data_IF_074342042300
#
_entry.id   IF_074342042300
#
_cell.length_a   1.000
_cell.length_b   1.000
_cell.length_c   1.000
_cell.angle_alpha   90.00
_cell.angle_beta   90.00
_cell.angle_gamma   90.00
#
_symmetry.space_group_name_H-M   'P 1'
#
loop_
_entity.id
_entity.type
_entity.pdbx_description
1 polymer ?
2 non-polymer ?
3 non-polymer ?
4 water ?
#
# COMPACT_ATOMS: atom_id res chain seq x y z
N UNK A 15 -2.14 -5.20 33.12
CA UNK A 15 -2.05 -5.08 31.66
C UNK A 15 -1.73 -6.41 30.98
N UNK A 16 -2.44 -6.72 29.90
CA UNK A 16 -2.17 -7.95 29.15
C UNK A 16 -0.80 -7.88 28.49
N UNK A 17 -0.18 -9.05 28.32
CA UNK A 17 1.18 -9.16 27.81
C UNK A 17 1.23 -10.21 26.72
N UNK A 18 2.03 -9.96 25.67
CA UNK A 18 2.20 -10.91 24.58
C UNK A 18 3.67 -10.93 24.19
N UNK A 19 4.29 -12.11 24.28
CA UNK A 19 5.73 -12.27 24.02
C UNK A 19 6.55 -11.24 24.76
N UNK A 20 6.22 -11.03 26.04
CA UNK A 20 6.94 -10.09 26.88
C UNK A 20 6.64 -8.63 26.62
N UNK A 21 5.86 -8.31 25.59
CA UNK A 21 5.49 -6.93 25.29
C UNK A 21 4.21 -6.57 26.01
N UNK A 22 4.18 -5.37 26.59
CA UNK A 22 2.94 -4.85 27.17
C UNK A 22 1.93 -4.61 26.07
N UNK A 23 0.70 -5.05 26.27
CA UNK A 23 -0.40 -4.85 25.31
C UNK A 23 -1.60 -4.33 26.10
N UNK A 24 -1.63 -3.03 26.35
CA UNK A 24 -2.53 -2.46 27.35
C UNK A 24 -3.83 -2.03 26.67
N UNK A 25 -4.66 -3.03 26.37
CA UNK A 25 -5.89 -2.81 25.62
C UNK A 25 -7.13 -3.32 26.33
N UNK A 26 -7.00 -3.82 27.55
CA UNK A 26 -8.15 -4.27 28.30
C UNK A 26 -8.83 -3.11 29.01
N UNK A 27 -10.04 -3.38 29.53
CA UNK A 27 -10.73 -4.68 29.50
C UNK A 27 -11.62 -4.91 28.27
N UNK A 28 -11.77 -3.93 27.38
CA UNK A 28 -12.62 -4.17 26.22
C UNK A 28 -12.07 -5.27 25.33
N UNK A 29 -10.76 -5.31 25.13
CA UNK A 29 -10.14 -6.23 24.18
C UNK A 29 -9.33 -7.26 24.94
N UNK A 30 -9.66 -8.55 24.77
CA UNK A 30 -9.00 -9.64 25.50
C UNK A 30 -8.68 -10.77 24.55
N UNK A 31 -8.09 -11.84 25.11
CA UNK A 31 -7.72 -13.04 24.38
C UNK A 31 -6.79 -12.71 23.20
N UNK A 32 -5.66 -12.09 23.53
CA UNK A 32 -4.72 -11.66 22.50
C UNK A 32 -3.89 -12.83 22.00
N UNK A 33 -3.61 -12.85 20.69
CA UNK A 33 -2.78 -13.86 20.06
C UNK A 33 -1.82 -13.16 19.10
N UNK A 34 -0.54 -13.47 19.22
CA UNK A 34 0.45 -12.85 18.36
C UNK A 34 0.18 -13.17 16.89
N UNK A 35 0.30 -12.15 16.03
CA UNK A 35 0.23 -12.31 14.58
C UNK A 35 1.59 -12.06 13.92
N UNK A 36 2.18 -10.90 14.16
CA UNK A 36 3.45 -10.57 13.55
C UNK A 36 3.92 -9.21 14.03
N UNK A 37 5.06 -8.75 13.51
CA UNK A 37 5.55 -7.45 13.95
C UNK A 37 6.35 -6.77 12.84
N UNK A 38 6.64 -5.49 13.08
CA UNK A 38 7.50 -4.68 12.23
C UNK A 38 8.61 -4.03 13.02
N UNK A 39 9.24 -3.01 12.44
CA UNK A 39 10.41 -2.39 13.09
C UNK A 39 10.03 -1.71 14.41
N UNK A 40 8.77 -1.26 14.56
CA UNK A 40 8.36 -0.60 15.79
C UNK A 40 6.90 -0.86 16.13
N UNK A 41 6.37 -2.02 15.72
CA UNK A 41 4.98 -2.34 15.97
C UNK A 41 4.60 -3.81 15.88
N UNK A 42 3.98 -4.33 16.95
CA UNK A 42 3.51 -5.71 17.02
C UNK A 42 2.01 -5.76 16.75
N UNK A 43 1.58 -6.79 16.02
CA UNK A 43 0.17 -6.96 15.69
C UNK A 43 -0.35 -8.23 16.35
N UNK A 44 -1.53 -8.15 16.98
CA UNK A 44 -2.18 -9.29 17.62
C UNK A 44 -3.65 -9.35 17.20
N UNK A 45 -4.21 -10.55 17.22
CA UNK A 45 -5.65 -10.67 17.16
C UNK A 45 -6.19 -10.55 18.57
N UNK A 46 -7.47 -10.18 18.68
CA UNK A 46 -8.10 -10.02 19.98
C UNK A 46 -9.60 -10.20 19.82
N UNK A 47 -10.29 -10.26 20.95
CA UNK A 47 -11.73 -10.30 20.99
C UNK A 47 -12.24 -9.00 21.56
N UNK A 48 -13.15 -8.35 20.84
CA UNK A 48 -13.85 -7.16 21.30
C UNK A 48 -15.07 -7.63 22.10
N UNK A 49 -14.98 -7.53 23.44
CA UNK A 49 -16.08 -7.98 24.29
C UNK A 49 -17.29 -7.06 24.22
N UNK A 50 -17.13 -5.84 23.70
CA UNK A 50 -18.24 -4.89 23.63
C UNK A 50 -19.10 -5.18 22.41
N UNK A 51 -18.47 -5.25 21.24
CA UNK A 51 -19.17 -5.54 20.01
C UNK A 51 -19.25 -7.03 19.68
N UNK A 52 -18.58 -7.88 20.46
CA UNK A 52 -18.59 -9.34 20.25
C UNK A 52 -18.12 -9.70 18.84
N UNK A 53 -16.92 -9.22 18.48
CA UNK A 53 -16.32 -9.49 17.18
C UNK A 53 -14.82 -9.65 17.36
N UNK A 54 -14.19 -10.36 16.43
CA UNK A 54 -12.74 -10.50 16.43
C UNK A 54 -12.11 -9.31 15.72
N UNK A 55 -10.98 -8.83 16.28
CA UNK A 55 -10.28 -7.68 15.73
C UNK A 55 -8.79 -7.98 15.66
N UNK A 56 -8.09 -7.17 14.88
CA UNK A 56 -6.64 -7.08 14.92
C UNK A 56 -6.27 -5.78 15.63
N UNK A 57 -5.19 -5.80 16.39
CA UNK A 57 -4.74 -4.62 17.12
C UNK A 57 -3.24 -4.46 16.84
N UNK A 58 -2.86 -3.29 16.33
CA UNK A 58 -1.46 -2.96 16.05
C UNK A 58 -0.98 -2.03 17.14
N UNK A 59 0.06 -2.46 17.87
CA UNK A 59 0.73 -1.60 18.85
C UNK A 59 1.84 -0.82 18.15
N UNK A 60 1.78 0.51 18.25
CA UNK A 60 2.74 1.39 17.58
C UNK A 60 3.43 2.24 18.64
N UNK A 61 4.76 2.32 18.57
CA UNK A 61 5.57 3.09 19.52
C UNK A 61 6.49 4.02 18.74
N UNK A 62 5.95 5.13 18.23
CA UNK A 62 6.66 5.92 17.21
C UNK A 62 7.32 7.22 17.67
N UNK A 63 7.15 7.62 18.92
CA UNK A 63 7.38 9.01 19.30
C UNK A 63 8.86 9.37 19.44
N UNK A 64 9.77 8.40 19.38
CA UNK A 64 11.19 8.75 19.40
C UNK A 64 11.74 9.06 18.01
N UNK A 65 10.94 8.88 16.96
CA UNK A 65 11.42 9.01 15.58
C UNK A 65 10.46 9.85 14.78
N UNK A 66 10.94 10.98 14.26
CA UNK A 66 10.09 11.88 13.50
C UNK A 66 9.44 11.17 12.31
N UNK A 67 10.17 10.29 11.61
CA UNK A 67 9.58 9.64 10.44
C UNK A 67 8.51 8.64 10.86
N UNK A 68 8.70 7.96 11.99
CA UNK A 68 7.65 7.04 12.46
C UNK A 68 6.41 7.81 12.90
N UNK A 69 6.60 8.98 13.52
CA UNK A 69 5.46 9.83 13.84
C UNK A 69 4.69 10.25 12.58
N UNK A 70 5.41 10.64 11.53
CA UNK A 70 4.76 10.98 10.26
C UNK A 70 3.88 9.83 9.77
N UNK A 71 4.45 8.63 9.69
CA UNK A 71 3.70 7.47 9.22
C UNK A 71 2.44 7.24 10.05
N UNK A 72 2.57 7.34 11.38
CA UNK A 72 1.46 7.08 12.28
C UNK A 72 0.33 8.07 12.05
N UNK A 73 0.67 9.36 11.93
CA UNK A 73 -0.34 10.39 11.75
C UNK A 73 -0.99 10.31 10.37
N UNK A 74 -0.20 10.06 9.33
CA UNK A 74 -0.76 9.88 7.99
C UNK A 74 -1.74 8.72 7.95
N UNK A 75 -1.35 7.58 8.51
CA UNK A 75 -2.22 6.40 8.49
C UNK A 75 -3.54 6.66 9.21
N UNK A 76 -3.46 7.30 10.38
CA UNK A 76 -4.66 7.58 11.15
C UNK A 76 -5.58 8.54 10.42
N UNK A 77 -5.03 9.67 9.97
CA UNK A 77 -5.85 10.71 9.33
C UNK A 77 -6.53 10.18 8.08
N UNK A 78 -5.81 9.42 7.26
CA UNK A 78 -6.35 8.95 5.99
C UNK A 78 -7.36 7.83 6.20
N UNK A 79 -6.99 6.80 6.96
CA UNK A 79 -7.90 5.65 7.15
C UNK A 79 -9.20 6.07 7.86
N UNK A 80 -9.14 7.07 8.73
CA UNK A 80 -10.37 7.50 9.41
C UNK A 80 -11.29 8.28 8.48
N UNK A 81 -10.76 8.80 7.38
CA UNK A 81 -11.56 9.56 6.42
C UNK A 81 -12.02 8.72 5.24
N UNK A 82 -11.32 7.64 4.93
CA UNK A 82 -11.71 6.75 3.86
C UNK A 82 -12.79 5.77 4.34
N UNK A 83 -13.68 5.39 3.41
CA UNK A 83 -14.70 4.39 3.72
C UNK A 83 -15.03 3.67 2.41
N UNK A 84 -14.50 2.46 2.26
CA UNK A 84 -14.59 1.69 1.03
C UNK A 84 -14.39 0.22 1.36
N UNK A 85 -15.15 -0.64 0.66
CA UNK A 85 -15.08 -2.08 0.94
C UNK A 85 -13.70 -2.69 0.67
N UNK A 86 -12.88 -2.07 -0.17
CA UNK A 86 -11.56 -2.62 -0.50
C UNK A 86 -10.43 -1.87 0.19
N UNK A 87 -10.72 -1.18 1.29
CA UNK A 87 -9.73 -0.46 2.08
C UNK A 87 -9.96 -0.77 3.55
N UNK A 88 -8.90 -1.12 4.28
CA UNK A 88 -9.06 -1.44 5.68
C UNK A 88 -9.51 -0.20 6.44
N UNK A 89 -10.41 -0.37 7.41
CA UNK A 89 -10.84 0.73 8.25
C UNK A 89 -10.12 0.72 9.59
N UNK A 90 -10.30 1.80 10.34
CA UNK A 90 -9.91 1.85 11.75
C UNK A 90 -11.17 1.84 12.58
N UNK A 91 -11.29 0.86 13.47
CA UNK A 91 -12.44 0.71 14.35
C UNK A 91 -12.31 1.54 15.63
N UNK A 92 -11.10 1.63 16.17
CA UNK A 92 -10.88 2.19 17.50
C UNK A 92 -9.39 2.48 17.63
N UNK A 93 -9.05 3.41 18.51
CA UNK A 93 -7.64 3.73 18.81
C UNK A 93 -7.50 3.91 20.31
N UNK A 94 -6.58 3.17 20.93
CA UNK A 94 -6.37 3.22 22.36
C UNK A 94 -5.05 3.95 22.63
N UNK A 95 -5.08 4.93 23.53
CA UNK A 95 -3.86 5.53 24.04
C UNK A 95 -4.15 6.19 25.40
N UNK A 96 -3.08 6.66 26.02
CA UNK A 96 -3.15 7.17 27.40
C UNK A 96 -3.99 8.45 27.48
N UNK A 97 -4.59 8.73 28.64
CA UNK A 97 -5.42 9.94 28.75
C UNK A 97 -4.61 11.24 28.77
N UNK A 98 -3.29 11.19 28.98
CA UNK A 98 -2.48 12.40 28.94
C UNK A 98 -1.31 12.22 27.98
N UNK A 99 -0.91 13.33 27.35
CA UNK A 99 0.11 13.25 26.32
C UNK A 99 1.45 12.81 26.91
N UNK A 100 1.75 13.21 28.15
CA UNK A 100 3.01 12.81 28.77
C UNK A 100 3.05 11.30 29.01
N UNK A 101 1.90 10.70 29.30
CA UNK A 101 1.82 9.25 29.53
C UNK A 101 1.77 8.46 28.23
N UNK A 102 1.44 9.11 27.11
CA UNK A 102 1.27 8.39 25.85
C UNK A 102 2.64 8.02 25.28
N UNK A 103 2.98 6.73 25.33
CA UNK A 103 4.14 6.21 24.63
C UNK A 103 3.77 5.24 23.52
N UNK A 104 2.63 4.59 23.62
CA UNK A 104 2.18 3.63 22.62
C UNK A 104 0.81 4.05 22.12
N UNK A 105 0.53 3.70 20.86
CA UNK A 105 -0.79 3.84 20.27
C UNK A 105 -1.20 2.47 19.78
N UNK A 106 -2.44 2.06 20.08
CA UNK A 106 -2.99 0.80 19.61
C UNK A 106 -4.07 1.11 18.59
N UNK A 107 -3.88 0.63 17.36
CA UNK A 107 -4.85 0.80 16.28
C UNK A 107 -5.62 -0.51 16.12
N UNK A 108 -6.94 -0.43 16.28
CA UNK A 108 -7.82 -1.60 16.21
C UNK A 108 -8.46 -1.62 14.83
N UNK A 109 -8.43 -2.79 14.18
CA UNK A 109 -8.99 -2.97 12.86
C UNK A 109 -9.72 -4.30 12.79
N UNK A 110 -10.53 -4.43 11.75
CA UNK A 110 -11.16 -5.71 11.47
C UNK A 110 -10.07 -6.76 11.27
N UNK A 111 -10.32 -7.97 11.75
CA UNK A 111 -9.33 -9.04 11.70
C UNK A 111 -9.36 -9.66 10.32
N UNK A 112 -8.23 -9.62 9.62
CA UNK A 112 -8.10 -10.29 8.34
C UNK A 112 -7.48 -11.67 8.54
N UNK A 113 -7.64 -12.53 7.54
CA UNK A 113 -7.13 -13.89 7.68
C UNK A 113 -5.70 -14.03 7.18
N UNK A 114 -5.34 -13.36 6.09
CA UNK A 114 -4.02 -13.52 5.51
C UNK A 114 -3.73 -12.29 4.65
N UNK A 115 -2.61 -12.32 3.95
CA UNK A 115 -2.32 -11.30 2.95
C UNK A 115 -1.80 -11.99 1.69
N UNK A 116 -1.69 -11.19 0.63
CA UNK A 116 -1.30 -11.76 -0.66
C UNK A 116 0.14 -12.26 -0.65
N UNK A 117 1.02 -11.60 0.12
CA UNK A 117 2.39 -12.11 0.28
C UNK A 117 2.39 -13.54 0.79
N UNK A 118 1.71 -13.78 1.94
CA UNK A 118 1.63 -15.12 2.48
C UNK A 118 0.94 -16.09 1.52
N UNK A 119 -0.14 -15.63 0.89
CA UNK A 119 -0.87 -16.50 -0.03
C UNK A 119 0.03 -16.95 -1.18
N UNK A 120 0.79 -16.03 -1.77
CA UNK A 120 1.65 -16.38 -2.89
C UNK A 120 2.78 -17.32 -2.48
N UNK A 121 3.13 -17.38 -1.19
CA UNK A 121 4.18 -18.29 -0.74
C UNK A 121 3.78 -19.75 -0.87
N UNK A 122 2.49 -20.05 -0.72
CA UNK A 122 2.04 -21.43 -0.65
C UNK A 122 1.14 -21.85 -1.80
N UNK A 123 0.66 -20.92 -2.63
CA UNK A 123 -0.34 -21.25 -3.63
C UNK A 123 -0.03 -20.58 -4.96
N UNK A 124 -0.16 -21.35 -6.04
CA UNK A 124 -0.13 -20.80 -7.39
C UNK A 124 -1.55 -20.44 -7.81
N UNK A 125 -1.76 -19.19 -8.18
CA UNK A 125 -3.10 -18.69 -8.46
C UNK A 125 -3.52 -19.03 -9.89
N UNK A 126 -4.74 -19.54 -10.04
CA UNK A 126 -5.33 -19.70 -11.34
C UNK A 126 -5.57 -18.34 -12.00
N UNK A 127 -5.91 -18.36 -13.29
CA UNK A 127 -6.24 -17.12 -13.97
C UNK A 127 -7.47 -16.47 -13.34
N UNK A 128 -8.48 -17.26 -12.97
CA UNK A 128 -9.65 -16.73 -12.30
C UNK A 128 -9.28 -16.00 -11.01
N UNK A 129 -8.41 -16.61 -10.18
CA UNK A 129 -7.98 -15.96 -8.94
C UNK A 129 -7.30 -14.63 -9.22
N UNK A 130 -6.40 -14.60 -10.21
CA UNK A 130 -5.64 -13.39 -10.51
C UNK A 130 -6.57 -12.26 -10.91
N UNK A 131 -7.50 -12.55 -11.81
CA UNK A 131 -8.44 -11.53 -12.28
C UNK A 131 -9.25 -10.97 -11.11
N UNK A 132 -9.76 -11.86 -10.25
CA UNK A 132 -10.57 -11.45 -9.11
C UNK A 132 -9.78 -10.56 -8.16
N UNK A 133 -8.54 -10.93 -7.82
CA UNK A 133 -7.73 -10.08 -6.94
C UNK A 133 -7.36 -8.77 -7.62
N UNK A 134 -6.99 -8.80 -8.90
CA UNK A 134 -6.59 -7.56 -9.56
C UNK A 134 -7.75 -6.57 -9.58
N UNK A 135 -8.96 -7.05 -9.88
CA UNK A 135 -10.13 -6.17 -9.89
C UNK A 135 -10.29 -5.44 -8.56
N UNK A 136 -10.18 -6.16 -7.44
CA UNK A 136 -10.41 -5.53 -6.14
C UNK A 136 -9.32 -4.54 -5.80
N UNK A 137 -8.07 -4.84 -6.16
CA UNK A 137 -7.00 -3.88 -5.97
C UNK A 137 -7.33 -2.58 -6.71
N UNK A 138 -7.69 -2.70 -8.00
CA UNK A 138 -7.97 -1.50 -8.79
C UNK A 138 -9.24 -0.80 -8.34
N UNK A 139 -10.23 -1.56 -7.87
CA UNK A 139 -11.45 -0.95 -7.34
C UNK A 139 -11.12 -0.10 -6.11
N UNK A 140 -10.37 -0.67 -5.17
CA UNK A 140 -9.90 0.12 -4.04
C UNK A 140 -9.02 1.28 -4.47
N UNK A 141 -8.14 1.05 -5.45
CA UNK A 141 -7.24 2.12 -5.88
C UNK A 141 -8.00 3.25 -6.55
N UNK A 142 -9.09 2.94 -7.27
CA UNK A 142 -9.89 3.99 -7.88
C UNK A 142 -10.39 4.98 -6.83
N UNK A 143 -10.93 4.46 -5.74
CA UNK A 143 -11.40 5.32 -4.65
C UNK A 143 -10.24 6.16 -4.09
N UNK A 144 -9.10 5.53 -3.83
CA UNK A 144 -7.93 6.24 -3.30
C UNK A 144 -7.55 7.40 -4.22
N UNK A 145 -7.42 7.12 -5.52
CA UNK A 145 -7.03 8.16 -6.46
C UNK A 145 -8.15 9.19 -6.65
N UNK A 146 -9.40 8.78 -6.47
CA UNK A 146 -10.50 9.73 -6.54
C UNK A 146 -10.45 10.75 -5.40
N UNK A 147 -9.79 10.41 -4.29
CA UNK A 147 -9.54 11.37 -3.22
C UNK A 147 -8.24 12.14 -3.43
N UNK A 148 -7.62 12.00 -4.60
CA UNK A 148 -6.36 12.66 -4.92
C UNK A 148 -5.24 12.25 -3.96
N UNK A 149 -5.26 10.98 -3.54
CA UNK A 149 -4.25 10.42 -2.64
C UNK A 149 -3.40 9.42 -3.42
N UNK A 150 -2.10 9.41 -3.16
CA UNK A 150 -1.17 8.39 -3.63
C UNK A 150 -0.85 7.46 -2.46
N UNK A 151 -1.09 6.15 -2.62
CA UNK A 151 -0.75 5.20 -1.55
C UNK A 151 0.76 5.12 -1.35
N UNK A 152 1.51 4.95 -2.44
CA UNK A 152 2.97 5.03 -2.53
C UNK A 152 3.70 3.79 -2.00
N UNK A 153 3.01 2.80 -1.44
CA UNK A 153 3.74 1.61 -0.98
C UNK A 153 2.90 0.36 -1.19
N UNK A 154 2.23 0.26 -2.34
CA UNK A 154 1.47 -0.95 -2.65
C UNK A 154 2.43 -2.11 -2.87
N UNK A 155 2.12 -3.24 -2.25
CA UNK A 155 2.91 -4.46 -2.38
C UNK A 155 2.07 -5.61 -1.84
N UNK A 156 2.42 -6.86 -2.13
CA UNK A 156 1.55 -7.98 -1.72
C UNK A 156 1.26 -8.01 -0.22
N UNK A 157 2.24 -7.65 0.62
CA UNK A 157 2.00 -7.70 2.06
C UNK A 157 1.00 -6.64 2.53
N UNK A 158 0.74 -5.62 1.74
CA UNK A 158 -0.24 -4.59 2.09
C UNK A 158 -1.63 -4.88 1.51
N UNK A 159 -1.85 -6.09 0.99
CA UNK A 159 -3.12 -6.50 0.39
C UNK A 159 -3.63 -7.65 1.26
N UNK A 160 -4.54 -7.34 2.17
CA UNK A 160 -5.06 -8.31 3.13
C UNK A 160 -6.35 -8.94 2.62
N UNK A 161 -6.60 -10.17 3.05
CA UNK A 161 -7.80 -10.92 2.66
C UNK A 161 -8.49 -11.40 3.92
N UNK A 162 -9.83 -11.32 3.93
CA UNK A 162 -10.64 -11.74 5.08
C UNK A 162 -11.21 -13.14 4.85
N UNK A 163 -12.07 -13.56 5.78
CA UNK A 163 -12.57 -14.94 5.78
C UNK A 163 -13.38 -15.27 4.53
N UNK A 164 -13.98 -14.27 3.88
CA UNK A 164 -14.76 -14.51 2.67
C UNK A 164 -13.99 -14.16 1.41
N UNK A 165 -12.67 -14.01 1.51
CA UNK A 165 -11.77 -13.74 0.39
C UNK A 165 -11.97 -12.36 -0.22
N UNK A 166 -12.47 -11.42 0.57
CA UNK A 166 -12.46 -10.01 0.17
C UNK A 166 -11.11 -9.39 0.45
N UNK A 167 -10.66 -8.54 -0.46
CA UNK A 167 -9.33 -7.94 -0.42
C UNK A 167 -9.42 -6.52 0.09
N UNK A 168 -8.49 -6.16 0.99
CA UNK A 168 -8.46 -4.81 1.54
C UNK A 168 -7.03 -4.28 1.53
N UNK A 169 -6.86 -3.09 0.94
CA UNK A 169 -5.59 -2.37 0.94
C UNK A 169 -5.35 -1.74 2.31
N UNK A 170 -4.13 -1.86 2.85
CA UNK A 170 -3.82 -1.34 4.18
C UNK A 170 -2.50 -0.58 4.12
N UNK A 171 -2.09 -0.07 5.29
CA UNK A 171 -0.77 0.55 5.50
C UNK A 171 -0.59 1.80 4.65
N UNK A 172 -1.25 2.89 5.05
CA UNK A 172 -1.18 4.16 4.35
C UNK A 172 -0.17 5.11 4.97
N UNK A 173 0.83 4.56 5.68
CA UNK A 173 1.77 5.41 6.39
C UNK A 173 2.65 6.27 5.48
N UNK A 174 2.83 5.84 4.23
CA UNK A 174 3.61 6.61 3.25
C UNK A 174 2.72 7.36 2.27
N UNK A 175 1.41 7.35 2.47
CA UNK A 175 0.50 8.00 1.53
C UNK A 175 0.67 9.52 1.57
N UNK A 176 0.41 10.14 0.41
CA UNK A 176 0.54 11.58 0.23
C UNK A 176 -0.59 12.09 -0.66
N UNK A 177 -0.94 13.36 -0.46
CA UNK A 177 -1.86 14.02 -1.37
C UNK A 177 -1.13 14.32 -2.68
N UNK A 178 -1.79 14.03 -3.79
CA UNK A 178 -1.16 14.20 -5.11
C UNK A 178 -1.01 15.67 -5.45
N UNK A 179 0.16 16.04 -5.97
CA UNK A 179 0.43 17.41 -6.38
C UNK A 179 1.46 17.45 -7.51
N UNK A 193 11.15 -0.07 3.10
CA UNK A 193 11.09 -1.51 3.35
C UNK A 193 11.62 -2.31 2.15
N UNK A 194 10.81 -2.43 1.09
CA UNK A 194 11.20 -3.12 -0.13
C UNK A 194 11.10 -2.16 -1.31
N UNK A 195 12.07 -2.23 -2.20
CA UNK A 195 12.12 -1.41 -3.42
C UNK A 195 11.51 -2.12 -4.62
N UNK A 196 11.14 -3.40 -4.48
CA UNK A 196 10.79 -4.21 -5.64
C UNK A 196 9.57 -3.68 -6.37
N UNK A 197 8.73 -2.86 -5.73
CA UNK A 197 7.48 -2.43 -6.32
C UNK A 197 7.48 -0.93 -6.62
N UNK A 198 8.63 -0.25 -6.46
CA UNK A 198 8.70 1.18 -6.68
C UNK A 198 8.93 1.52 -8.16
N UNK A 199 8.19 2.52 -8.62
CA UNK A 199 8.31 2.99 -9.99
C UNK A 199 9.72 3.55 -10.27
N UNK A 200 10.21 3.41 -11.50
CA UNK A 200 11.57 3.87 -11.80
C UNK A 200 11.79 5.36 -11.55
N UNK A 201 10.78 6.20 -11.78
CA UNK A 201 10.97 7.64 -11.60
C UNK A 201 11.23 7.99 -10.13
N UNK A 202 10.76 7.17 -9.19
CA UNK A 202 11.07 7.41 -7.77
C UNK A 202 12.56 7.32 -7.55
N UNK A 203 13.19 6.25 -8.05
CA UNK A 203 14.62 6.06 -7.94
C UNK A 203 15.42 6.95 -8.89
N UNK A 204 14.75 7.82 -9.64
CA UNK A 204 15.43 8.79 -10.50
C UNK A 204 15.12 10.23 -10.12
N UNK A 205 14.44 10.45 -8.99
CA UNK A 205 14.11 11.78 -8.50
C UNK A 205 13.41 12.65 -9.55
N UNK A 208 8.09 15.41 -8.47
CA UNK A 208 6.80 15.33 -9.11
C UNK A 208 6.30 13.91 -9.34
N UNK A 209 5.74 13.30 -8.29
CA UNK A 209 5.23 11.94 -8.35
C UNK A 209 3.71 11.98 -8.48
N UNK A 210 3.18 11.23 -9.45
CA UNK A 210 1.76 11.24 -9.76
C UNK A 210 1.11 9.92 -9.38
N UNK A 211 -0.18 9.80 -9.70
CA UNK A 211 -0.92 8.57 -9.47
C UNK A 211 -0.32 7.38 -10.22
N UNK A 212 0.48 7.64 -11.26
CA UNK A 212 1.09 6.55 -12.03
C UNK A 212 2.06 5.73 -11.21
N UNK A 213 2.62 6.26 -10.11
CA UNK A 213 3.53 5.44 -9.32
C UNK A 213 2.80 4.27 -8.70
N UNK A 214 1.50 4.44 -8.35
CA UNK A 214 0.73 3.34 -7.81
C UNK A 214 0.40 2.31 -8.89
N UNK A 215 0.11 2.79 -10.11
CA UNK A 215 -0.19 1.87 -11.21
C UNK A 215 1.00 0.94 -11.47
N UNK A 216 2.22 1.50 -11.42
CA UNK A 216 3.41 0.69 -11.59
C UNK A 216 3.46 -0.43 -10.54
N UNK A 217 3.18 -0.08 -9.27
CA UNK A 217 3.23 -1.10 -8.22
C UNK A 217 2.23 -2.21 -8.49
N UNK A 218 1.01 -1.83 -8.90
CA UNK A 218 -0.02 -2.83 -9.22
C UNK A 218 0.45 -3.71 -10.37
N UNK A 219 1.10 -3.11 -11.36
CA UNK A 219 1.66 -3.91 -12.44
C UNK A 219 2.68 -4.92 -11.93
N UNK A 220 3.54 -4.50 -11.00
CA UNK A 220 4.49 -5.43 -10.39
C UNK A 220 3.76 -6.55 -9.65
N UNK A 221 2.67 -6.22 -8.97
CA UNK A 221 1.89 -7.24 -8.26
C UNK A 221 1.22 -8.20 -9.24
N UNK A 222 0.65 -7.67 -10.33
CA UNK A 222 0.05 -8.55 -11.34
C UNK A 222 1.09 -9.51 -11.91
N UNK A 223 2.27 -9.00 -12.22
CA UNK A 223 3.34 -9.86 -12.75
C UNK A 223 3.67 -10.98 -11.77
N UNK A 224 3.70 -10.66 -10.47
CA UNK A 224 4.05 -11.66 -9.47
C UNK A 224 2.94 -12.68 -9.27
N UNK A 225 1.67 -12.27 -9.36
CA UNK A 225 0.59 -13.26 -9.34
C UNK A 225 0.67 -14.21 -10.53
N UNK A 226 1.18 -13.73 -11.67
CA UNK A 226 1.25 -14.59 -12.85
C UNK A 226 2.34 -15.65 -12.74
N UNK A 227 3.34 -15.47 -11.86
CA UNK A 227 4.44 -16.43 -11.78
C UNK A 227 4.86 -16.82 -10.37
N UNK A 228 4.23 -16.31 -9.32
CA UNK A 228 4.70 -16.53 -7.95
C UNK A 228 6.17 -16.16 -7.79
N UNK A 229 6.57 -15.08 -8.47
CA UNK A 229 7.95 -14.62 -8.51
C UNK A 229 7.90 -13.11 -8.64
N UNK A 230 8.62 -12.35 -7.80
CA UNK A 230 8.71 -10.91 -8.03
C UNK A 230 9.40 -10.65 -9.36
N UNK A 231 8.87 -9.70 -10.13
CA UNK A 231 9.40 -9.51 -11.47
C UNK A 231 10.70 -8.70 -11.45
N UNK A 232 10.85 -7.76 -10.51
CA UNK A 232 12.03 -6.88 -10.44
C UNK A 232 12.68 -6.94 -9.07
N UNK A 233 13.32 -8.07 -8.71
CA UNK A 233 13.88 -8.24 -7.34
C UNK A 233 15.32 -7.74 -7.16
N UNK A 234 15.50 -6.42 -7.24
CA UNK A 234 16.84 -5.87 -7.12
C UNK A 234 17.37 -5.95 -5.70
N UNK A 235 18.67 -6.25 -5.57
CA UNK A 235 19.31 -6.32 -4.26
C UNK A 235 19.71 -4.96 -3.71
N UNK A 236 19.72 -3.92 -4.54
CA UNK A 236 19.86 -2.55 -4.07
C UNK A 236 19.37 -1.59 -5.16
N UNK A 237 19.54 -0.31 -4.86
CA UNK A 237 19.08 0.80 -5.71
C UNK A 237 19.41 0.59 -7.18
N UNK A 238 20.70 0.53 -7.52
CA UNK A 238 21.09 0.45 -8.92
C UNK A 238 20.81 -0.91 -9.54
N UNK A 239 20.89 -1.97 -8.75
CA UNK A 239 20.49 -3.28 -9.24
C UNK A 239 19.00 -3.33 -9.58
N UNK A 240 18.19 -2.60 -8.81
CA UNK A 240 16.76 -2.52 -9.11
C UNK A 240 16.51 -1.93 -10.49
N UNK A 241 17.20 -0.82 -10.80
CA UNK A 241 17.05 -0.20 -12.11
C UNK A 241 17.51 -1.14 -13.21
N UNK A 242 18.60 -1.87 -12.99
CA UNK A 242 19.09 -2.79 -14.02
C UNK A 242 18.07 -3.90 -14.28
N UNK A 243 17.41 -4.41 -13.23
CA UNK A 243 16.34 -5.40 -13.43
C UNK A 243 15.24 -4.83 -14.31
N UNK A 244 14.81 -3.60 -14.04
CA UNK A 244 13.71 -3.01 -14.81
C UNK A 244 14.12 -2.87 -16.28
N UNK A 245 15.30 -2.31 -16.52
CA UNK A 245 15.79 -2.12 -17.89
C UNK A 245 16.13 -3.43 -18.58
N UNK A 246 16.47 -4.49 -17.83
CA UNK A 246 16.73 -5.77 -18.44
C UNK A 246 15.49 -6.43 -19.00
N UNK A 247 14.31 -5.99 -18.57
CA UNK A 247 13.05 -6.51 -19.12
C UNK A 247 12.51 -5.52 -20.13
N UNK A 248 12.33 -4.26 -19.72
CA UNK A 248 11.71 -3.28 -20.61
C UNK A 248 12.64 -2.86 -21.74
N UNK A 249 13.95 -3.10 -21.62
CA UNK A 249 14.90 -2.56 -22.56
C UNK A 249 15.24 -1.13 -22.24
N UNK A 250 16.29 -0.63 -22.90
CA UNK A 250 16.69 0.77 -22.72
C UNK A 250 15.53 1.69 -23.07
N UNK A 251 15.35 2.80 -22.35
CA UNK A 251 14.23 3.69 -22.66
C UNK A 251 14.43 4.43 -23.97
N UNK A 252 13.31 4.64 -24.66
CA UNK A 252 13.33 5.39 -25.91
C UNK A 252 13.74 6.84 -25.65
N UNK A 253 14.01 7.56 -26.74
CA UNK A 253 14.37 8.97 -26.63
C UNK A 253 13.23 9.77 -26.03
N UNK A 254 11.99 9.49 -26.46
CA UNK A 254 10.83 10.17 -25.87
C UNK A 254 10.71 9.87 -24.38
N UNK A 255 11.03 8.64 -23.97
CA UNK A 255 11.03 8.32 -22.54
C UNK A 255 12.09 9.12 -21.81
N UNK A 256 13.33 9.12 -22.33
CA UNK A 256 14.41 9.87 -21.69
C UNK A 256 14.12 11.36 -21.65
N UNK A 257 13.42 11.88 -22.67
CA UNK A 257 13.12 13.30 -22.73
C UNK A 257 12.22 13.75 -21.58
N UNK A 258 11.49 12.83 -20.94
CA UNK A 258 10.58 13.17 -19.87
C UNK A 258 11.16 12.94 -18.48
N UNK A 259 12.46 12.64 -18.40
CA UNK A 259 13.15 12.57 -17.11
C UNK A 259 13.64 13.98 -16.78
N UNK A 260 13.06 14.59 -15.75
CA UNK A 260 13.37 15.97 -15.44
C UNK A 260 14.77 16.09 -14.82
N UNK A 261 15.11 15.18 -13.92
CA UNK A 261 16.43 15.16 -13.31
C UNK A 261 17.50 14.93 -14.37
N UNK A 262 18.25 15.99 -14.72
CA UNK A 262 19.22 15.87 -15.81
C UNK A 262 20.35 14.91 -15.46
N UNK A 263 20.70 14.82 -14.17
CA UNK A 263 21.80 13.94 -13.76
C UNK A 263 21.41 12.48 -13.85
N UNK A 264 20.19 12.15 -13.42
CA UNK A 264 19.68 10.80 -13.63
C UNK A 264 19.58 10.47 -15.10
N UNK A 265 19.12 11.42 -15.93
CA UNK A 265 19.07 11.19 -17.37
C UNK A 265 20.47 10.91 -17.92
N UNK A 266 21.48 11.66 -17.45
CA UNK A 266 22.84 11.42 -17.90
C UNK A 266 23.34 10.05 -17.47
N UNK A 267 23.03 9.63 -16.24
CA UNK A 267 23.42 8.29 -15.82
C UNK A 267 22.75 7.21 -16.66
N UNK A 268 21.45 7.39 -16.98
CA UNK A 268 20.78 6.43 -17.86
C UNK A 268 21.47 6.37 -19.22
N UNK A 269 21.87 7.53 -19.76
CA UNK A 269 22.54 7.55 -21.05
C UNK A 269 23.86 6.78 -21.02
N UNK A 270 24.49 6.67 -19.85
CA UNK A 270 25.78 5.98 -19.73
C UNK A 270 25.65 4.47 -19.71
N UNK A 271 24.45 3.93 -19.60
CA UNK A 271 24.30 2.49 -19.45
C UNK A 271 24.37 1.79 -20.80
N UNK A 272 24.85 0.55 -20.84
CA UNK A 272 24.86 -0.19 -22.10
C UNK A 272 23.45 -0.46 -22.58
N UNK A 273 23.31 -0.57 -23.89
CA UNK A 273 22.00 -0.82 -24.47
C UNK A 273 21.46 -2.19 -24.05
N UNK A 274 20.15 -2.26 -23.85
CA UNK A 274 19.47 -3.52 -23.59
C UNK A 274 18.16 -3.57 -24.38
N UNK A 275 17.87 -4.74 -24.95
CA UNK A 275 16.65 -4.91 -25.74
C UNK A 275 15.48 -5.30 -24.85
N UNK A 276 14.29 -4.92 -25.29
CA UNK A 276 13.07 -5.30 -24.58
C UNK A 276 12.86 -6.80 -24.65
N UNK A 277 12.42 -7.39 -23.54
CA UNK A 277 12.06 -8.79 -23.48
C UNK A 277 10.56 -8.89 -23.66
N UNK A 278 10.06 -9.59 -24.69
CA UNK A 278 8.61 -9.68 -24.89
C UNK A 278 7.94 -10.31 -23.68
N UNK A 279 6.78 -9.77 -23.31
CA UNK A 279 6.06 -10.28 -22.16
C UNK A 279 5.72 -11.76 -22.28
N UNK A 280 5.44 -12.25 -23.50
CA UNK A 280 5.07 -13.65 -23.59
C UNK A 280 6.27 -14.58 -23.55
N UNK A 281 7.50 -14.03 -23.56
CA UNK A 281 8.65 -14.88 -23.26
C UNK A 281 8.83 -15.06 -21.77
N UNK A 282 8.52 -14.02 -20.99
CA UNK A 282 8.55 -14.12 -19.53
C UNK A 282 7.42 -15.00 -19.02
N UNK A 283 6.22 -14.82 -19.56
CA UNK A 283 5.01 -15.50 -19.09
C UNK A 283 4.39 -16.20 -20.30
N UNK A 284 4.97 -17.33 -20.72
CA UNK A 284 4.50 -17.98 -21.96
C UNK A 284 3.13 -18.60 -21.84
N UNK A 285 2.63 -18.84 -20.64
CA UNK A 285 1.35 -19.53 -20.44
C UNK A 285 0.23 -18.60 -20.00
N UNK A 286 0.50 -17.30 -19.86
CA UNK A 286 -0.49 -16.40 -19.29
C UNK A 286 -1.52 -15.96 -20.33
N UNK A 287 -2.67 -15.53 -19.82
CA UNK A 287 -3.70 -14.91 -20.64
C UNK A 287 -3.14 -13.72 -21.40
N UNK A 288 -3.37 -13.70 -22.72
CA UNK A 288 -2.84 -12.60 -23.54
C UNK A 288 -3.45 -11.25 -23.14
N UNK A 289 -4.70 -11.25 -22.69
CA UNK A 289 -5.30 -10.00 -22.20
C UNK A 289 -4.62 -9.52 -20.92
N UNK A 290 -4.21 -10.46 -20.06
CA UNK A 290 -3.49 -10.05 -18.86
C UNK A 290 -2.15 -9.44 -19.21
N UNK A 291 -1.48 -9.99 -20.21
CA UNK A 291 -0.20 -9.43 -20.64
C UNK A 291 -0.37 -8.07 -21.29
N UNK A 292 -1.43 -7.87 -22.08
CA UNK A 292 -1.70 -6.54 -22.63
C UNK A 292 -1.89 -5.51 -21.52
N UNK A 293 -2.67 -5.86 -20.49
CA UNK A 293 -2.84 -4.92 -19.38
C UNK A 293 -1.52 -4.73 -18.63
N UNK A 294 -0.79 -5.83 -18.39
CA UNK A 294 0.48 -5.73 -17.70
C UNK A 294 1.43 -4.78 -18.43
N UNK A 295 1.44 -4.85 -19.76
CA UNK A 295 2.30 -3.99 -20.56
C UNK A 295 1.95 -2.53 -20.37
N UNK A 296 0.65 -2.22 -20.27
CA UNK A 296 0.21 -0.84 -20.13
C UNK A 296 0.46 -0.29 -18.72
N UNK A 297 0.58 -1.17 -17.72
CA UNK A 297 0.91 -0.73 -16.37
C UNK A 297 2.41 -0.55 -16.17
N UNK A 298 3.21 -1.40 -16.79
CA UNK A 298 4.67 -1.35 -16.60
C UNK A 298 5.35 -0.62 -17.76
N UNK A 299 4.87 0.59 -18.06
CA UNK A 299 5.55 1.43 -19.03
C UNK A 299 6.51 2.37 -18.31
N UNK A 300 7.68 2.56 -18.90
CA UNK A 300 8.71 3.36 -18.24
C UNK A 300 8.25 4.80 -18.06
N UNK A 301 7.72 5.41 -19.12
CA UNK A 301 7.22 6.78 -19.08
C UNK A 301 5.94 6.85 -18.26
N UNK A 302 5.94 7.50 -17.10
CA UNK A 302 4.70 7.54 -16.29
C UNK A 302 3.54 8.25 -16.98
N UNK A 303 3.83 9.11 -17.96
CA UNK A 303 2.76 9.80 -18.67
C UNK A 303 2.01 8.89 -19.62
N UNK A 304 2.64 7.82 -20.08
CA UNK A 304 1.98 6.85 -20.95
C UNK A 304 1.46 5.64 -20.18
N UNK A 305 1.63 5.63 -18.86
CA UNK A 305 1.13 4.53 -18.06
C UNK A 305 -0.39 4.59 -17.99
N UNK A 306 -1.03 3.43 -18.06
CA UNK A 306 -2.49 3.37 -18.03
C UNK A 306 -2.99 3.88 -16.68
N UNK A 307 -4.13 4.56 -16.67
CA UNK A 307 -4.71 5.07 -15.44
C UNK A 307 -5.68 4.05 -14.85
N UNK A 308 -6.08 4.28 -13.59
CA UNK A 308 -6.85 3.28 -12.87
C UNK A 308 -8.21 3.05 -13.53
N UNK A 309 -8.88 4.13 -13.97
CA UNK A 309 -10.20 3.97 -14.59
C UNK A 309 -10.09 3.25 -15.92
N UNK A 310 -9.02 3.51 -16.68
CA UNK A 310 -8.80 2.79 -17.93
C UNK A 310 -8.40 1.34 -17.68
N UNK A 311 -7.66 1.08 -16.59
CA UNK A 311 -7.30 -0.29 -16.25
C UNK A 311 -8.53 -1.13 -15.91
N UNK A 312 -9.42 -0.57 -15.09
CA UNK A 312 -10.68 -1.25 -14.77
C UNK A 312 -11.47 -1.58 -16.03
N UNK A 313 -11.43 -0.70 -17.02
CA UNK A 313 -12.16 -0.90 -18.26
C UNK A 313 -11.42 -1.79 -19.26
N UNK A 314 -10.25 -2.33 -18.89
CA UNK A 314 -9.50 -3.17 -19.82
C UNK A 314 -10.22 -4.50 -20.01
N UNK A 315 -10.18 -5.05 -21.24
CA UNK A 315 -10.89 -6.32 -21.51
C UNK A 315 -10.54 -7.46 -20.56
N UNK A 316 -9.35 -7.44 -19.96
CA UNK A 316 -9.01 -8.49 -18.99
C UNK A 316 -9.97 -8.51 -17.81
N UNK A 317 -10.54 -7.36 -17.44
CA UNK A 317 -11.41 -7.26 -16.28
C UNK A 317 -12.90 -7.16 -16.66
N UNK A 318 -13.25 -7.56 -17.89
CA UNK A 318 -14.59 -7.33 -18.39
C UNK A 318 -15.67 -8.02 -17.56
N UNK A 319 -15.36 -9.18 -16.97
CA UNK A 319 -16.39 -9.88 -16.22
C UNK A 319 -16.69 -9.23 -14.87
N UNK A 320 -15.86 -8.29 -14.42
CA UNK A 320 -16.05 -7.60 -13.14
C UNK A 320 -16.38 -6.12 -13.28
N UNK A 321 -15.87 -5.44 -14.30
CA UNK A 321 -16.00 -4.00 -14.43
C UNK A 321 -17.46 -3.55 -14.35
N UNK A 322 -17.72 -2.64 -13.43
CA UNK A 322 -19.08 -2.19 -13.17
C UNK A 322 -19.05 -0.81 -12.51
N UNK A 323 -18.96 0.26 -13.31
CA UNK A 323 -18.79 1.60 -12.72
C UNK A 323 -19.92 2.00 -11.78
N UNK A 324 -21.10 1.37 -11.87
CA UNK A 324 -22.16 1.65 -10.92
C UNK A 324 -21.94 1.00 -9.56
N UNK A 325 -20.88 0.21 -9.40
CA UNK A 325 -20.56 -0.44 -8.14
C UNK A 325 -19.09 -0.24 -7.79
N UNK A 326 -18.53 0.91 -8.16
CA UNK A 326 -17.12 1.24 -7.90
C UNK A 326 -17.09 2.67 -7.39
N UNK A 327 -17.47 2.89 -6.13
CA UNK A 327 -17.68 4.25 -5.63
C UNK A 327 -16.39 5.04 -5.55
N UNK A 328 -16.54 6.36 -5.53
CA UNK A 328 -15.43 7.30 -5.46
C UNK A 328 -15.58 8.17 -4.22
N UNK A 329 -14.51 8.86 -3.86
CA UNK A 329 -14.53 9.74 -2.70
C UNK A 329 -15.46 10.92 -2.94
N UNK A 330 -15.97 11.49 -1.84
CA UNK A 330 -16.86 12.64 -1.95
C UNK A 330 -16.11 13.90 -2.35
N UNK A 331 -14.87 14.03 -1.90
CA UNK A 331 -14.04 15.21 -2.17
C UNK A 331 -12.59 14.82 -1.96
N UNK A 332 -11.65 15.51 -2.63
CA UNK A 332 -10.24 15.17 -2.45
C UNK A 332 -9.77 15.41 -1.02
N UNK A 333 -8.93 14.50 -0.53
CA UNK A 333 -8.37 14.61 0.80
C UNK A 333 -7.28 15.68 0.85
N UNK A 334 -7.19 16.37 1.98
CA UNK A 334 -6.15 17.37 2.21
C UNK A 334 -5.70 17.30 3.66
N UNK A 335 -4.38 17.24 3.88
CA UNK A 335 -3.83 17.18 5.23
C UNK A 335 -4.01 18.48 6.00
N UNK A 336 -4.35 19.58 5.33
CA UNK A 336 -4.48 20.93 5.88
C UNK A 336 -3.15 21.49 6.37
N UNK A 337 -2.05 20.75 6.21
CA UNK A 337 -0.74 21.18 6.67
C UNK A 337 0.30 20.21 6.10
N UNK A 338 1.57 20.54 6.32
CA UNK A 338 2.68 19.69 5.92
C UNK A 338 3.36 19.14 7.16
N UNK A 339 3.81 17.89 7.08
CA UNK A 339 4.34 17.17 8.23
C UNK A 339 5.83 16.88 8.13
N UNK A 340 6.43 17.05 6.95
CA UNK A 340 7.77 16.52 6.71
C UNK A 340 8.82 17.16 7.60
N UNK A 341 8.66 18.45 7.91
CA UNK A 341 9.67 19.16 8.68
C UNK A 341 9.24 19.47 10.11
N UNK A 342 8.06 19.03 10.52
CA UNK A 342 7.62 19.25 11.90
C UNK A 342 8.44 18.38 12.85
N UNK A 343 8.83 18.92 14.00
CA UNK A 343 9.53 18.08 14.99
C UNK A 343 8.62 17.02 15.57
N UNK A 344 9.23 15.92 16.02
CA UNK A 344 8.45 14.78 16.51
C UNK A 344 7.57 15.16 17.68
N UNK A 345 7.97 16.16 18.47
CA UNK A 345 7.16 16.60 19.61
C UNK A 345 5.87 17.27 19.13
N UNK A 346 5.96 18.08 18.07
CA UNK A 346 4.75 18.62 17.46
C UNK A 346 3.90 17.51 16.84
N UNK A 347 4.53 16.54 16.18
CA UNK A 347 3.76 15.45 15.61
C UNK A 347 3.03 14.65 16.69
N UNK A 348 3.66 14.49 17.86
CA UNK A 348 3.01 13.77 18.95
C UNK A 348 1.76 14.51 19.42
N UNK A 349 1.82 15.84 19.49
CA UNK A 349 0.63 16.61 19.84
C UNK A 349 -0.49 16.40 18.84
N UNK A 350 -0.13 16.34 17.55
CA UNK A 350 -1.13 16.12 16.51
C UNK A 350 -1.75 14.73 16.61
N UNK A 351 -0.94 13.71 16.90
CA UNK A 351 -1.50 12.36 17.05
C UNK A 351 -2.41 12.31 18.28
N UNK A 352 -2.01 12.97 19.37
CA UNK A 352 -2.87 13.05 20.54
C UNK A 352 -4.22 13.67 20.20
N UNK A 353 -4.21 14.77 19.44
CA UNK A 353 -5.46 15.46 19.10
C UNK A 353 -6.32 14.62 18.16
N UNK A 354 -5.68 13.88 17.25
CA UNK A 354 -6.40 13.10 16.26
C UNK A 354 -7.06 11.87 16.87
N UNK A 355 -6.55 11.40 18.01
CA UNK A 355 -7.04 10.20 18.66
C UNK A 355 -7.97 10.50 19.83
N UNK A 356 -8.20 11.79 20.14
CA UNK A 356 -9.09 12.17 21.23
C UNK A 356 -10.52 11.71 20.97
N UNK A 357 -10.93 11.58 19.71
CA UNK A 357 -12.31 11.21 19.43
C UNK A 357 -12.65 9.81 19.91
N UNK A 358 -11.65 9.01 20.22
CA UNK A 358 -11.85 7.67 20.76
C UNK A 358 -11.79 7.64 22.28
N UNK A 359 -11.62 8.80 22.92
CA UNK A 359 -11.58 9.00 24.36
C UNK A 359 -12.94 9.40 24.90
N UNK A 360 -13.26 9.00 26.11
CA UNK A 360 -14.43 9.57 26.79
C UNK A 360 -14.19 11.02 27.18
N UNK A 361 -14.70 11.96 26.39
CA UNK A 361 -14.52 13.37 26.67
C UNK A 361 -14.61 14.27 25.45
N UNK A 362 -14.43 13.69 24.27
CA UNK A 362 -14.42 14.44 23.02
C UNK A 362 -15.84 14.77 22.54
X LIG B 1 6.29 -3.94 8.42
X LIG B 1 4.65 -4.23 8.05
X LIG B 1 4.52 -5.32 7.00
X LIG B 1 4.01 -2.97 7.54
X LIG B 1 3.88 -4.73 9.41
X LIG B 1 2.28 -4.52 9.73
X LIG B 1 2.13 -3.64 10.87
X LIG B 1 1.56 -3.77 8.69
X LIG B 1 1.59 -6.00 9.96
X LIG B 1 2.39 -7.06 10.40
X LIG B 1 1.60 -8.33 10.44
X LIG B 1 0.24 -8.10 10.93
X LIG B 1 1.44 -8.90 9.07
X LIG B 1 1.57 -10.33 9.18
X LIG B 1 0.07 -8.53 8.65
X LIG B 1 -0.44 -9.48 7.69
X LIG B 1 -0.71 -8.55 9.92
X LIG B 1 -1.84 -7.67 9.92
X LIG B 1 -1.72 -6.36 9.79
X LIG B 1 -2.94 -5.79 9.83
X LIG B 1 -3.90 -6.89 10.02
X LIG B 1 -3.08 -8.11 10.07
X LIG B 1 -3.67 -9.28 10.23
X LIG B 1 -4.98 -9.35 10.35
X LIG B 1 -5.76 -8.29 10.30
X LIG B 1 -5.28 -7.07 10.15
X LIG B 1 -6.16 -5.91 10.10
X LIG C 1 -10.07 -16.88 -1.96
X LIG C 1 -8.86 -17.71 -1.49
X LIG C 1 -8.49 -17.62 -0.05
X LIG C 1 -9.25 -17.58 2.29
X LIG C 1 -8.70 -18.97 2.59
X LIG C 1 -8.23 -16.53 2.67
X LIG C 1 -10.56 -17.34 2.99
X LIG C 1 -7.69 -17.75 -2.40
X LIG C 1 -7.78 -17.22 -3.76
X LIG C 1 -9.12 -17.71 -4.21
X LIG C 1 -10.20 -16.93 -3.48
X LIG C 1 -11.45 -17.66 -3.57
X LIG C 1 -11.09 -19.86 -2.66
X LIG C 1 -10.35 -15.58 -4.13
X LIG C 1 -9.52 -17.44 0.92
X LIG C 1 -7.36 -17.75 0.31
X LIG C 1 -6.67 -18.29 -2.08
X LIG C 1 -11.40 -19.07 -3.80
X LIG C 1 -12.45 -17.03 -3.38
#
# INVERSE_FOLDING_TARGET
GSASMAAAAAAGAGPEMVRGQVFDVGPRYTNLSYIGEGAYGMVCSAYDNVNKVRVAIKKISPFEHQTYCQRTLREIKILLRFRHENIIGINDIIRAPTIEQMKDVYIVQDLMETDLYKLLKTQHLSNDHICYFLYQILRGLKYIHSANVLHRDLKPSNLLLNTTCDLKICDFGLARVADPDHDHTGFLTEYVATRWYRAPEIMLNSKGYTKSIDIWSVGCILAEMLSNRPIFPGKHYLDQLNHILGILGSPSQEDLNCIINLKARNYLLSLPHKNKVPWNRLFPNADSKALDLLDKMLTFNPHKRIEVEQALAHPYLEQYYDPSDEPIAEAPFKFDMELDDLPKEKLKELIFEETARFQPGYRS
AN2 N3B PB O2B O1B O3A PA O1A O2A O5' C5' C4' O4' C3' O3' C2' O2' C1' N9 C8 N7 C5 C4 N3 C2 N1 C6 N6
DC6 C3 C2 C16 C17 C18 C19 C20 C1 C6 C5 C4 C14 C15 C7 O3 O2 O4 O O1
#
